data_IF_026541452110
#
_entry.id   IF_026541452110
#
_cell.length_a   1.000
_cell.length_b   1.000
_cell.length_c   1.000
_cell.angle_alpha   90.00
_cell.angle_beta   90.00
_cell.angle_gamma   90.00
#
_symmetry.space_group_name_H-M   'P 1'
#
loop_
_entity.id
_entity.type
_entity.pdbx_description
1 polymer ?
#
# COMPACT_ATOMS: atom_id res chain seq x y z
N UNK A 1 20.78 -27.37 78.76
CA UNK A 1 21.17 -28.29 78.05
C UNK A 1 21.05 -27.88 76.93
N UNK A 2 21.94 -27.89 75.40
CA UNK A 2 21.86 -28.01 74.34
C UNK A 2 21.56 -29.45 73.75
N UNK A 3 20.50 -29.64 73.15
CA UNK A 3 20.05 -30.93 72.95
C UNK A 3 20.64 -31.17 71.56
N UNK A 4 21.55 -32.24 71.03
CA UNK A 4 22.11 -32.37 69.99
C UNK A 4 21.36 -33.02 69.27
N UNK A 5 21.26 -33.06 67.92
CA UNK A 5 20.79 -33.16 67.16
C UNK A 5 20.92 -35.23 67.09
N UNK A 6 20.24 -36.06 66.52
CA UNK A 6 20.36 -37.21 66.38
C UNK A 6 20.93 -37.52 64.96
N UNK A 7 21.24 -38.75 64.41
CA UNK A 7 22.08 -38.83 63.19
C UNK A 7 20.73 -39.49 61.97
N UNK A 8 20.02 -39.72 62.91
CA UNK A 8 18.40 -39.51 62.16
C UNK A 8 17.74 -38.29 61.22
N UNK A 9 17.77 -37.85 62.22
CA UNK A 9 17.22 -36.09 62.02
C UNK A 9 18.20 -35.44 61.17
N UNK A 10 19.13 -35.78 60.85
CA UNK A 10 20.19 -35.32 60.23
C UNK A 10 19.77 -35.87 58.85
N UNK A 11 20.33 -36.88 58.37
CA UNK A 11 20.20 -38.16 57.52
C UNK A 11 18.39 -37.59 56.80
N UNK A 12 17.18 -37.36 57.47
CA UNK A 12 15.94 -36.90 56.58
C UNK A 12 15.91 -35.71 56.23
N UNK A 13 16.98 -34.76 57.09
CA UNK A 13 16.53 -33.27 56.69
C UNK A 13 17.68 -33.36 55.44
N UNK A 14 18.80 -34.27 55.15
CA UNK A 14 19.72 -34.00 53.88
C UNK A 14 18.29 -34.47 53.00
N UNK A 15 17.76 -36.14 52.99
CA UNK A 15 17.20 -36.55 52.29
C UNK A 15 16.29 -35.43 51.30
N UNK A 16 14.81 -34.72 52.50
CA UNK A 16 14.33 -33.46 52.08
C UNK A 16 15.07 -32.68 51.27
N UNK A 17 16.05 -32.03 51.62
CA UNK A 17 17.02 -31.38 51.26
C UNK A 17 16.88 -31.08 49.75
N UNK A 18 17.51 -32.53 49.26
CA UNK A 18 18.20 -33.16 48.24
C UNK A 18 16.83 -33.50 46.97
N UNK A 19 15.50 -33.21 47.55
CA UNK A 19 14.64 -33.77 47.42
C UNK A 19 13.97 -32.60 46.49
N UNK A 20 13.98 -31.07 47.62
CA UNK A 20 13.85 -30.16 47.48
C UNK A 20 15.04 -29.55 45.94
N UNK A 21 16.07 -29.53 46.49
CA UNK A 21 16.95 -28.87 45.27
C UNK A 21 16.50 -29.52 44.08
N UNK A 22 16.74 -31.07 43.49
CA UNK A 22 16.65 -32.08 42.60
C UNK A 22 14.67 -31.17 42.03
N UNK A 23 14.06 -30.94 42.60
CA UNK A 23 12.70 -30.27 41.86
C UNK A 23 12.91 -29.19 41.46
N UNK A 24 13.76 -28.39 42.08
CA UNK A 24 13.92 -27.05 41.77
C UNK A 24 14.69 -26.34 40.54
N UNK A 25 15.73 -27.55 40.63
CA UNK A 25 16.93 -27.28 39.39
C UNK A 25 15.73 -27.80 38.24
N UNK A 26 14.87 -28.56 38.24
CA UNK A 26 13.94 -29.13 36.55
C UNK A 26 13.36 -27.72 36.60
N UNK A 27 12.59 -27.47 37.56
CA UNK A 27 11.42 -26.10 37.65
C UNK A 27 12.37 -25.29 37.00
N UNK A 28 13.23 -25.03 37.66
CA UNK A 28 14.21 -23.35 37.25
C UNK A 28 14.52 -23.69 36.03
N UNK A 29 14.86 -24.40 35.44
CA UNK A 29 15.35 -24.84 33.90
C UNK A 29 14.31 -24.62 32.83
N UNK A 30 12.92 -24.79 32.91
CA UNK A 30 12.02 -24.54 32.12
C UNK A 30 11.14 -23.32 32.42
N UNK A 31 11.30 -22.78 33.18
CA UNK A 31 10.93 -21.42 33.24
C UNK A 31 12.36 -20.46 32.94
N UNK A 32 13.44 -20.72 32.82
CA UNK A 32 14.15 -20.17 32.48
C UNK A 32 14.12 -20.03 30.81
N UNK A 33 13.83 -20.74 29.84
CA UNK A 33 13.39 -21.55 28.55
C UNK A 33 12.37 -20.72 28.67
N UNK A 34 11.21 -20.47 29.12
CA UNK A 34 9.72 -19.99 28.79
C UNK A 34 10.48 -18.23 28.81
N UNK A 35 11.16 -17.59 29.43
CA UNK A 35 11.57 -16.40 29.77
C UNK A 35 12.21 -16.23 28.90
N UNK A 36 13.19 -16.89 27.87
CA UNK A 36 13.86 -16.49 27.30
C UNK A 36 13.30 -16.56 25.82
N UNK A 37 12.48 -17.45 25.19
CA UNK A 37 11.49 -17.28 24.44
C UNK A 37 10.51 -16.44 24.78
N UNK A 38 9.75 -15.83 25.46
CA UNK A 38 9.11 -14.36 25.70
C UNK A 38 9.57 -13.18 25.13
N UNK A 39 11.10 -13.73 25.88
CA UNK A 39 11.81 -11.59 25.90
C UNK A 39 11.74 -11.85 23.93
N UNK A 40 12.43 -13.25 23.59
CA UNK A 40 12.77 -13.33 21.99
C UNK A 40 11.50 -12.88 21.04
N UNK A 41 10.10 -13.24 21.87
CA UNK A 41 9.25 -12.67 21.24
C UNK A 41 9.27 -11.33 21.36
N UNK A 42 9.42 -10.69 22.46
CA UNK A 42 8.90 -9.27 22.66
C UNK A 42 9.94 -8.24 22.06
N UNK A 43 11.95 -9.32 21.76
CA UNK A 43 12.41 -7.82 20.64
C UNK A 43 12.00 -8.01 19.40
N UNK A 44 11.23 -9.74 18.80
CA UNK A 44 10.74 -9.29 17.79
C UNK A 44 9.47 -8.60 17.42
N UNK A 45 8.76 -8.46 18.36
CA UNK A 45 7.39 -7.43 18.10
C UNK A 45 7.87 -5.99 18.34
N UNK A 46 9.27 -5.29 19.06
CA UNK A 46 9.53 -4.33 19.44
C UNK A 46 10.14 -4.27 17.31
N UNK A 47 10.52 -5.12 17.04
CA UNK A 47 10.97 -4.59 15.68
C UNK A 47 10.11 -4.58 14.72
N UNK A 48 9.08 -5.10 14.65
CA UNK A 48 8.18 -5.30 14.32
C UNK A 48 7.21 -3.89 14.19
N UNK A 49 7.16 -3.30 15.32
CA UNK A 49 6.42 -2.14 15.61
C UNK A 49 7.39 -1.13 14.93
N UNK A 50 8.66 -0.74 15.10
CA UNK A 50 9.43 -0.07 14.31
C UNK A 50 9.50 -0.21 13.07
N UNK A 51 9.37 -1.26 12.36
CA UNK A 51 8.72 -1.40 10.98
C UNK A 51 7.62 -0.83 10.37
N UNK A 52 6.79 -0.64 10.97
CA UNK A 52 5.47 -0.54 11.42
C UNK A 52 5.54 1.10 11.39
N UNK A 53 6.65 1.80 11.97
CA UNK A 53 6.23 3.46 12.07
C UNK A 53 7.08 3.84 10.48
N UNK A 54 8.31 3.00 10.98
CA UNK A 54 8.87 3.27 9.26
C UNK A 54 7.95 3.64 7.84
N UNK A 55 7.20 2.32 8.01
CA UNK A 55 6.31 2.16 6.64
C UNK A 55 5.75 3.02 7.09
N UNK A 56 4.91 3.67 7.64
CA UNK A 56 3.86 5.05 8.27
C UNK A 56 4.06 6.29 7.70
N UNK A 57 5.77 6.39 7.82
CA UNK A 57 6.49 7.29 7.57
C UNK A 57 6.69 7.76 6.32
N UNK A 58 7.43 6.17 5.41
CA UNK A 58 7.88 6.54 4.40
C UNK A 58 7.21 5.81 3.35
N UNK A 59 6.31 5.36 3.76
CA UNK A 59 4.81 4.23 2.49
C UNK A 59 5.64 3.80 1.77
N UNK A 60 6.62 3.00 2.23
CA UNK A 60 7.69 1.85 1.54
C UNK A 60 8.20 0.67 3.11
N UNK A 61 8.78 -0.32 2.74
CA UNK A 61 9.33 -1.24 3.29
C UNK A 61 10.52 -0.85 3.69
N UNK A 62 11.11 -1.17 4.45
CA UNK A 62 12.69 -1.05 4.69
C UNK A 62 13.69 -2.42 3.81
N UNK A 63 14.85 -1.97 3.27
CA UNK A 63 15.44 -3.06 2.47
C UNK A 63 16.13 -3.59 3.91
N UNK A 64 16.96 -4.71 3.61
CA UNK A 64 18.01 -5.08 4.47
C UNK A 64 19.04 -4.36 5.32
N UNK A 65 19.25 -3.27 4.40
CA UNK A 65 20.56 -2.27 5.33
C UNK A 65 19.95 -1.48 5.93
N UNK A 66 18.46 -1.17 5.93
CA UNK A 66 17.93 0.33 6.24
C UNK A 66 17.18 -0.50 7.24
N UNK A 67 16.27 -1.76 7.17
CA UNK A 67 16.16 -2.54 8.72
C UNK A 67 17.27 -2.67 9.59
N UNK A 68 18.74 -2.81 9.63
CA UNK A 68 19.49 -3.30 10.08
C UNK A 68 20.30 -1.52 11.18
N UNK A 69 19.67 -0.57 10.01
CA UNK A 69 19.71 0.73 10.79
C UNK A 69 19.04 0.53 11.71
N UNK A 70 17.69 0.89 11.43
CA UNK A 70 16.34 1.06 12.40
C UNK A 70 16.34 -0.01 13.37
N UNK A 71 16.33 -1.04 13.12
CA UNK A 71 16.16 -2.25 14.44
C UNK A 71 16.72 -1.84 15.65
N UNK A 72 15.96 -1.38 16.91
CA UNK A 72 16.95 -1.13 18.18
C UNK A 72 17.15 -2.58 18.33
N UNK A 73 17.06 -3.59 18.28
CA UNK A 73 18.26 -5.29 18.80
C UNK A 73 18.29 -6.12 17.71
N UNK A 74 19.10 -6.08 16.71
CA UNK A 74 19.88 -6.90 15.77
C UNK A 74 20.21 -8.29 16.23
N UNK A 75 20.28 -9.19 17.21
CA UNK A 75 19.92 -10.20 17.73
C UNK A 75 18.65 -10.74 18.85
N UNK A 76 18.58 -11.61 18.55
CA UNK A 76 17.48 -12.32 19.40
C UNK A 76 18.26 -12.68 20.91
N UNK A 77 17.71 -13.23 22.16
CA UNK A 77 18.46 -13.13 23.49
C UNK A 77 19.05 -14.62 23.48
N UNK A 78 19.50 -15.02 22.24
CA UNK A 78 20.70 -16.19 23.05
C UNK A 78 22.18 -15.75 21.56
N UNK A 79 21.83 -14.64 21.22
CA UNK A 79 23.22 -13.90 20.34
C UNK A 79 22.86 -13.94 18.85
N UNK A 80 22.02 -14.67 18.51
CA UNK A 80 22.05 -14.76 16.70
C UNK A 80 20.90 -13.53 15.95
N UNK A 81 21.91 -12.77 15.06
CA UNK A 81 20.90 -12.19 14.07
C UNK A 81 19.83 -12.52 13.91
N UNK A 82 18.37 -11.52 13.61
CA UNK A 82 17.40 -11.60 13.61
C UNK A 82 17.60 -11.47 11.83
N UNK A 83 16.91 -12.27 11.54
CA UNK A 83 16.74 -12.35 9.81
C UNK A 83 15.14 -12.05 9.25
N UNK A 84 15.03 -11.03 8.86
CA UNK A 84 14.17 -9.88 8.36
C UNK A 84 13.90 -10.32 6.83
N UNK A 85 12.81 -10.88 6.38
CA UNK A 85 12.43 -10.86 4.81
C UNK A 85 11.33 -9.70 4.50
N UNK A 86 11.57 -9.25 3.96
CA UNK A 86 10.38 -8.53 3.18
C UNK A 86 9.92 -8.79 1.40
N UNK A 87 8.31 -8.10 0.83
CA UNK A 87 8.55 -8.35 -0.10
C UNK A 87 8.96 -6.88 -1.05
N UNK A 88 9.75 -7.69 -2.28
CA UNK A 88 10.55 -6.54 -3.22
C UNK A 88 9.75 -5.42 -3.63
N UNK A 89 8.63 -5.52 -4.15
CA UNK A 89 7.35 -4.75 -4.31
C UNK A 89 7.02 -3.78 -3.72
N UNK A 90 7.55 -3.48 -2.40
CA UNK A 90 7.23 -2.79 -1.45
C UNK A 90 8.23 -2.00 -0.69
N UNK A 91 9.42 -1.89 -1.61
CA UNK A 91 10.52 -1.28 -1.67
C UNK A 91 10.42 0.01 -1.83
N UNK A 92 9.56 0.42 -3.09
CA UNK A 92 9.97 1.84 -4.03
C UNK A 92 9.23 2.80 -3.12
N UNK A 93 9.35 3.98 -3.37
CA UNK A 93 8.53 5.31 -2.56
C UNK A 93 6.88 4.67 -2.98
N UNK A 94 6.14 5.10 -1.72
CA UNK A 94 4.89 5.29 -2.47
C UNK A 94 3.74 3.51 -2.38
N UNK A 95 5.23 2.58 -2.56
CA UNK A 95 4.48 1.20 -2.81
C UNK A 95 3.55 0.47 -2.09
N UNK A 96 3.58 0.88 -0.56
CA UNK A 96 2.72 0.33 0.44
C UNK A 96 0.77 1.05 -0.34
N UNK A 97 0.81 2.11 -0.82
CA UNK A 97 -0.43 2.52 -1.26
C UNK A 97 -0.79 2.41 -2.68
N UNK A 98 0.21 1.81 -3.76
CA UNK A 98 -0.04 1.45 -4.74
C UNK A 98 -0.29 -0.34 -5.12
N UNK A 99 0.58 -0.96 -4.07
CA UNK A 99 0.26 -2.13 -4.41
C UNK A 99 -1.27 -3.05 -3.72
N UNK A 100 -1.16 -3.75 -4.57
CA UNK A 100 -2.57 -4.69 -3.99
C UNK A 100 -2.06 -5.44 -3.73
N UNK A 101 -0.98 -6.76 -3.69
CA UNK A 101 -0.90 -7.60 -3.54
C UNK A 101 0.96 -7.65 -3.25
N UNK A 102 1.23 -9.37 -2.86
CA UNK A 102 2.62 -9.24 -2.28
C UNK A 102 2.83 -10.47 -3.19
N UNK A 103 4.13 -10.78 -3.29
CA UNK A 103 4.15 -12.54 -3.74
C UNK A 103 4.73 -13.48 -2.68
N UNK A 104 4.94 -12.40 -1.46
CA UNK A 104 5.27 -13.31 -0.28
C UNK A 104 4.12 -14.40 0.36
N UNK A 105 3.83 -15.26 0.87
CA UNK A 105 2.85 -15.76 1.44
C UNK A 105 3.65 -17.20 2.58
N UNK A 106 2.90 -17.30 3.65
CA UNK A 106 3.45 -18.21 4.54
C UNK A 106 2.57 -19.43 4.60
N UNK A 107 3.07 -20.37 4.63
CA UNK A 107 2.35 -21.89 4.82
C UNK A 107 2.58 -22.41 6.77
N UNK A 108 1.81 -22.71 7.11
CA UNK A 108 1.97 -22.91 8.35
C UNK A 108 1.59 -24.48 8.14
N UNK A 109 2.79 -25.66 8.61
CA UNK A 109 2.76 -26.49 7.96
C UNK A 109 2.55 -27.75 9.06
N UNK A 110 2.37 -29.00 9.37
CA UNK A 110 1.72 -30.02 9.99
C UNK A 110 2.95 -30.90 10.21
N UNK A 111 3.33 -31.19 9.00
CA UNK A 111 4.39 -32.42 9.01
C UNK A 111 5.90 -31.80 8.77
N UNK A 112 7.21 -32.35 8.37
CA UNK A 112 8.00 -31.59 7.94
C UNK A 112 8.78 -31.46 6.71
N UNK A 113 7.42 -32.35 5.94
CA UNK A 113 7.58 -32.28 4.66
C UNK A 113 6.75 -31.23 3.97
N UNK A 114 5.71 -30.18 4.64
CA UNK A 114 4.60 -29.76 4.59
C UNK A 114 3.75 -30.17 3.41
N UNK A 115 3.25 -31.27 3.36
CA UNK A 115 2.25 -32.14 2.44
C UNK A 115 0.93 -31.70 3.47
N UNK A 116 1.02 -31.71 4.61
CA UNK A 116 -0.23 -31.20 5.23
C UNK A 116 0.14 -30.01 5.97
N UNK A 117 -0.39 -28.71 5.38
CA UNK A 117 -0.72 -27.75 5.72
C UNK A 117 -2.26 -27.05 6.37
N UNK A 118 -1.75 -26.49 7.62
CA UNK A 118 -3.00 -25.98 8.57
C UNK A 118 -3.55 -24.42 7.83
N UNK A 119 -2.90 -23.71 7.65
CA UNK A 119 -3.21 -22.50 6.99
C UNK A 119 -2.15 -22.08 5.53
N UNK A 120 -2.36 -21.16 4.76
CA UNK A 120 -1.68 -20.61 4.20
C UNK A 120 -2.35 -18.88 4.36
N UNK A 121 -1.20 -17.98 4.76
CA UNK A 121 -1.23 -16.85 4.77
C UNK A 121 -0.70 -16.35 3.68
N UNK A 122 -1.62 -15.35 2.49
CA UNK A 122 -1.39 -14.71 1.39
C UNK A 122 -1.00 -13.01 1.68
N UNK A 123 -0.83 -12.05 1.05
CA UNK A 123 0.03 -10.83 0.80
C UNK A 123 0.85 -10.54 2.08
N UNK A 124 1.72 -11.33 2.33
CA UNK A 124 3.05 -11.09 3.44
C UNK A 124 3.59 -10.42 2.94
N UNK A 125 3.66 -8.74 3.45
CA UNK A 125 4.26 -7.72 3.47
C UNK A 125 5.99 -7.81 4.00
N UNK A 126 6.29 -8.60 5.55
CA UNK A 126 7.09 -8.47 5.95
C UNK A 126 7.33 -9.77 6.75
N UNK A 127 8.23 -10.10 7.11
CA UNK A 127 8.60 -11.17 8.93
C UNK A 127 9.82 -10.92 9.21
N UNK A 128 10.07 -10.92 10.48
CA UNK A 128 11.21 -10.82 11.01
C UNK A 128 10.59 -12.61 11.61
N UNK A 129 12.37 -12.96 11.97
CA UNK A 129 12.64 -14.68 12.86
C UNK A 129 13.45 -14.26 13.39
N UNK A 130 13.67 -14.93 14.31
CA UNK A 130 14.68 -15.06 15.27
C UNK A 130 14.87 -16.65 15.64
N UNK A 131 16.10 -17.43 15.13
CA UNK A 131 16.41 -18.84 15.08
C UNK A 131 16.06 -19.94 16.37
N UNK A 132 15.44 -19.35 17.64
CA UNK A 132 15.26 -20.32 19.00
C UNK A 132 16.75 -20.44 19.13
N UNK A 133 16.14 -21.63 20.54
CA UNK A 133 17.02 -21.92 21.70
C UNK A 133 18.01 -23.06 20.37
N UNK A 134 17.74 -23.59 19.38
CA UNK A 134 18.69 -24.60 18.78
C UNK A 134 20.27 -23.50 17.99
N UNK A 135 19.60 -22.62 17.66
CA UNK A 135 20.41 -21.37 16.84
C UNK A 135 20.47 -22.10 15.33
N UNK A 136 19.64 -22.35 14.77
CA UNK A 136 19.41 -23.05 13.95
C UNK A 136 18.27 -22.16 12.86
N UNK A 137 18.38 -21.91 11.40
CA UNK A 137 17.15 -21.11 11.02
C UNK A 137 16.48 -22.20 10.04
N UNK A 138 15.34 -23.20 10.76
CA UNK A 138 14.36 -24.13 10.21
C UNK A 138 13.70 -23.35 9.39
N UNK A 139 13.42 -22.28 9.51
CA UNK A 139 12.86 -21.41 8.18
C UNK A 139 13.70 -21.21 6.95
N UNK A 140 13.10 -21.81 5.57
CA UNK A 140 13.85 -21.31 4.84
C UNK A 140 13.53 -19.96 4.19
N UNK A 141 14.04 -18.86 4.09
CA UNK A 141 13.98 -17.46 3.55
C UNK A 141 14.25 -17.38 2.21
N UNK A 142 14.51 -18.21 1.74
CA UNK A 142 15.39 -17.88 -0.08
C UNK A 142 13.96 -17.75 -0.78
N UNK A 143 12.79 -18.13 -0.95
CA UNK A 143 11.95 -18.39 -1.47
C UNK A 143 10.80 -17.45 -1.00
N UNK A 144 9.71 -17.47 -1.74
CA UNK A 144 8.66 -16.20 -1.52
C UNK A 144 7.46 -17.13 -1.23
N UNK A 145 7.28 -18.55 -0.78
CA UNK A 145 6.63 -19.26 -0.08
C UNK A 145 7.60 -19.81 0.69
N UNK A 146 7.06 -19.10 2.15
CA UNK A 146 8.08 -19.45 3.52
C UNK A 146 7.14 -20.48 3.61
N UNK A 147 7.94 -21.71 4.67
CA UNK A 147 7.12 -22.52 5.34
C UNK A 147 7.70 -22.21 7.03
N UNK A 148 6.40 -22.52 7.83
CA UNK A 148 6.71 -22.45 9.21
C UNK A 148 6.29 -23.58 9.99
N UNK A 149 6.55 -24.64 10.79
CA UNK A 149 5.90 -25.64 11.32
C UNK A 149 5.12 -25.69 12.74
N UNK A 150 4.38 -26.34 13.28
CA UNK A 150 3.76 -26.49 13.90
C UNK A 150 4.86 -26.95 15.19
N UNK A 151 4.48 -26.04 16.58
CA UNK A 151 5.54 -26.70 17.64
C UNK A 151 6.02 -28.53 17.50
N UNK A 152 6.58 -28.76 17.44
CA UNK A 152 6.90 -30.27 18.06
C UNK A 152 7.72 -30.89 16.24
N UNK A 153 7.08 -30.30 14.98
CA UNK A 153 7.38 -31.10 14.29
C UNK A 153 9.45 -30.71 14.47
N UNK A 154 9.96 -32.32 13.92
CA UNK A 154 11.01 -31.79 13.63
C UNK A 154 11.43 -31.42 12.06
N UNK A 155 11.94 -30.68 12.02
CA UNK A 155 12.44 -30.05 10.90
C UNK A 155 14.41 -30.07 10.70
N UNK A 156 14.71 -30.33 9.88
CA UNK A 156 16.02 -30.16 9.10
C UNK A 156 16.42 -28.52 9.06
N UNK A 157 17.67 -28.49 9.61
CA UNK A 157 18.27 -26.93 8.94
C UNK A 157 18.94 -26.99 7.51
N UNK A 158 18.53 -26.00 6.90
CA UNK A 158 19.20 -26.49 4.89
C UNK A 158 20.25 -26.28 4.78
N UNK A 159 21.06 -26.28 6.27
CA UNK A 159 22.28 -26.03 6.15
C UNK A 159 23.42 -27.60 5.77
N UNK A 160 23.25 -28.40 5.49
CA UNK A 160 24.66 -29.66 4.96
C UNK A 160 25.45 -30.37 5.79
N UNK A 161 25.00 -30.04 7.28
CA UNK A 161 25.92 -31.01 8.01
C UNK A 161 25.09 -32.35 8.82
N UNK A 162 24.15 -31.95 7.65
CA UNK A 162 23.29 -33.52 8.01
C UNK A 162 22.53 -34.01 9.61
N UNK A 163 21.51 -34.50 9.35
CA UNK A 163 21.29 -35.66 9.84
C UNK A 163 20.95 -35.66 11.53
N UNK A 164 20.12 -34.47 11.92
CA UNK A 164 18.99 -34.05 13.41
C UNK A 164 18.49 -33.68 13.15
N UNK A 165 17.40 -33.62 12.52
CA UNK A 165 16.26 -32.76 12.46
C UNK A 165 15.20 -32.90 13.95
N UNK A 166 15.65 -31.40 14.59
CA UNK A 166 15.48 -30.93 15.66
C UNK A 166 13.73 -30.31 15.88
N UNK A 167 12.91 -30.31 17.17
CA UNK A 167 11.96 -29.49 16.56
C UNK A 167 12.00 -28.50 16.65
N UNK A 168 10.87 -27.97 15.39
CA UNK A 168 11.06 -26.67 15.49
C UNK A 168 10.88 -25.49 16.82
N UNK A 169 11.66 -24.83 16.75
CA UNK A 169 11.66 -23.74 17.63
C UNK A 169 12.22 -22.29 17.03
N UNK A 170 12.03 -22.27 15.56
CA UNK A 170 12.10 -20.66 14.99
C UNK A 170 10.66 -19.79 15.40
N UNK A 171 10.85 -18.38 15.80
CA UNK A 171 10.35 -17.84 16.30
C UNK A 171 10.08 -16.83 15.46
N UNK A 172 8.99 -16.77 14.59
CA UNK A 172 8.37 -15.96 13.56
C UNK A 172 7.42 -15.00 13.54
N UNK A 173 7.39 -13.85 13.29
CA UNK A 173 5.99 -12.83 13.45
C UNK A 173 6.37 -12.28 11.78
N UNK A 174 5.06 -12.27 11.57
CA UNK A 174 4.97 -11.41 10.16
C UNK A 174 3.84 -10.39 9.95
N UNK A 175 4.03 -9.24 8.84
CA UNK A 175 2.64 -8.35 8.99
C UNK A 175 2.12 -8.35 7.26
N UNK A 176 0.99 -8.18 7.24
CA UNK A 176 -0.01 -8.11 6.01
C UNK A 176 0.03 -7.06 5.31
N UNK A 177 0.02 -6.85 4.04
CA UNK A 177 0.10 -5.87 3.47
C UNK A 177 -1.43 -5.19 3.60
N UNK A 178 -2.24 -5.14 4.17
CA UNK A 178 -4.00 -4.63 4.35
C UNK A 178 -3.29 -4.28 5.96
N UNK A 179 -2.73 -4.80 6.41
CA UNK A 179 -2.68 -4.12 7.91
C UNK A 179 -1.26 -3.12 7.96
N UNK A 180 -0.49 -2.67 7.16
CA UNK A 180 0.65 -1.81 6.37
C UNK A 180 -0.55 -0.89 5.95
N UNK A 181 -1.52 -0.98 4.64
CA UNK A 181 -2.15 -0.36 4.33
C UNK A 181 -3.05 0.90 5.82
N UNK A 182 -3.59 0.13 6.30
CA UNK A 182 -4.97 0.95 7.78
C UNK A 182 -3.41 1.43 8.51
N UNK A 183 -2.81 1.73 8.47
CA UNK A 183 -1.63 2.28 9.29
C UNK A 183 -1.15 3.54 8.71
N UNK A 184 -1.31 3.63 7.17
CA UNK A 184 -0.36 3.99 5.99
C UNK A 184 -1.61 5.53 5.83
N UNK A 185 -1.37 6.74 5.54
CA UNK A 185 -2.02 7.59 5.49
C UNK A 185 -1.72 7.19 3.60
N UNK A 186 -2.98 7.08 2.81
CA UNK A 186 -2.43 7.02 1.27
C UNK A 186 -3.36 7.85 0.35
N UNK A 187 -4.53 8.58 1.46
CA UNK A 187 -5.09 9.74 0.83
C UNK A 187 -4.69 10.54 -0.71
N UNK A 188 -3.69 11.35 0.07
CA UNK A 188 -2.66 11.88 -0.93
C UNK A 188 -2.18 10.85 -2.39
N UNK A 189 -1.84 10.06 -2.13
CA UNK A 189 -1.26 9.11 -3.26
C UNK A 189 -2.57 8.35 -3.84
N UNK A 190 -3.60 8.35 -4.11
CA UNK A 190 -4.80 7.56 -4.67
C UNK A 190 -4.57 8.13 -6.18
N UNK A 191 -4.66 7.69 -6.96
CA UNK A 191 -5.19 8.28 -8.25
C UNK A 191 -6.39 8.89 -8.03
N UNK A 192 -6.59 10.09 -8.56
CA UNK A 192 -7.75 10.86 -8.47
C UNK A 192 -7.93 12.01 -10.07
N UNK A 193 -9.03 12.35 -10.45
CA UNK A 193 -9.04 13.63 -11.31
C UNK A 193 -9.14 15.28 -10.88
N UNK A 194 -8.14 15.78 -11.17
CA UNK A 194 -7.37 17.06 -10.72
C UNK A 194 -9.04 18.09 -11.48
N UNK A 195 -9.71 18.22 -12.24
CA UNK A 195 -9.99 18.85 -12.58
C UNK A 195 -11.82 18.81 -11.97
N UNK A 196 -12.06 19.62 -11.42
CA UNK A 196 -13.62 20.19 -11.07
C UNK A 196 -14.66 20.09 -12.08
N UNK A 197 -14.12 21.10 -12.97
CA UNK A 197 -15.12 21.21 -14.30
C UNK A 197 -14.16 21.72 -15.45
N UNK A 198 -15.02 21.77 -16.88
CA UNK A 198 -14.66 22.07 -17.64
C UNK A 198 -14.99 23.49 -18.44
N UNK A 199 -14.78 23.76 -19.28
CA UNK A 199 -15.13 25.32 -19.61
C UNK A 199 -16.36 24.96 -20.44
N UNK A 200 -17.10 25.72 -20.75
CA UNK A 200 -18.42 26.00 -21.59
C UNK A 200 -17.53 26.16 -23.75
N UNK A 201 -18.46 25.63 -24.25
CA UNK A 201 -17.86 26.02 -25.86
C UNK A 201 -19.12 26.84 -26.51
N UNK A 202 -18.99 26.93 -27.15
CA UNK A 202 -19.73 27.93 -28.39
C UNK A 202 -19.90 26.88 -29.71
N UNK A 203 -20.87 26.89 -30.02
CA UNK A 203 -21.43 26.22 -31.15
C UNK A 203 -21.08 26.72 -32.75
N UNK A 204 -19.72 26.51 -33.45
CA UNK A 204 -19.41 26.83 -34.84
C UNK A 204 -17.29 27.17 -34.33
N UNK A 205 -17.66 27.53 -32.96
CA UNK A 205 -16.13 28.04 -32.64
C UNK A 205 -15.00 26.67 -31.87
N UNK A 206 -13.81 27.28 -32.10
CA UNK A 206 -12.37 25.82 -31.50
C UNK A 206 -12.78 25.38 -29.96
N UNK A 207 -13.02 24.37 -29.89
CA UNK A 207 -13.28 24.12 -28.61
C UNK A 207 -11.95 23.15 -28.27
N UNK A 208 -11.49 23.06 -26.90
CA UNK A 208 -10.56 22.96 -26.48
C UNK A 208 -9.92 22.29 -24.65
N UNK A 209 -10.88 21.33 -24.30
CA UNK A 209 -10.51 21.20 -22.98
C UNK A 209 -9.55 20.01 -22.21
N UNK A 210 -9.06 19.91 -20.83
CA UNK A 210 -7.83 19.09 -20.82
C UNK A 210 -8.02 18.85 -19.47
N UNK A 211 -7.75 17.60 -19.43
CA UNK A 211 -8.72 16.46 -18.22
C UNK A 211 -7.08 16.06 -17.58
N UNK A 212 -6.30 16.39 -16.03
CA UNK A 212 -5.34 16.03 -15.59
C UNK A 212 -5.73 14.84 -15.02
N UNK A 213 -5.27 13.87 -14.06
CA UNK A 213 -4.92 13.10 -12.70
C UNK A 213 -3.55 13.26 -12.36
N UNK A 214 -3.48 13.34 -11.27
CA UNK A 214 -2.58 12.86 -10.39
C UNK A 214 -2.75 11.50 -9.15
N UNK A 215 -1.62 11.49 -8.21
CA UNK A 215 -1.44 9.85 -7.85
C UNK A 215 -1.64 9.18 -8.55
N UNK A 216 -1.66 7.78 -7.69
CA UNK A 216 -1.86 6.21 -8.65
C UNK A 216 -0.26 6.07 -8.75
N UNK A 217 -0.02 4.89 -9.20
CA UNK A 217 1.19 3.94 -10.32
C UNK A 217 1.30 4.53 -11.37
N UNK A 218 2.29 5.25 -11.85
CA UNK A 218 2.23 5.65 -13.30
C UNK A 218 3.02 4.73 -14.56
N UNK A 219 2.60 4.61 -15.65
CA UNK A 219 2.85 3.96 -16.42
C UNK A 219 4.61 4.57 -16.93
N UNK A 220 5.36 3.54 -17.24
CA UNK A 220 6.94 3.80 -17.00
C UNK A 220 7.27 3.62 -18.79
N UNK A 221 6.46 2.72 -19.51
CA UNK A 221 6.59 2.49 -20.75
C UNK A 221 6.53 3.25 -21.83
N UNK A 222 6.28 4.65 -21.67
CA UNK A 222 6.41 6.04 -22.41
C UNK A 222 4.59 6.29 -23.27
N UNK A 223 3.75 4.88 -22.95
CA UNK A 223 2.71 5.17 -23.67
C UNK A 223 1.72 6.19 -23.23
N UNK A 224 2.03 7.04 -22.46
CA UNK A 224 1.22 7.96 -21.20
C UNK A 224 1.30 7.57 -20.10
N UNK A 225 1.11 8.51 -18.88
CA UNK A 225 1.32 7.96 -17.66
C UNK A 225 0.10 7.30 -16.84
N UNK A 226 -1.87 7.57 -17.54
CA UNK A 226 -2.52 6.90 -16.92
C UNK A 226 -3.63 6.11 -18.52
N UNK A 227 -4.31 5.28 -17.69
CA UNK A 227 -5.40 5.01 -18.84
C UNK A 227 -6.53 5.78 -18.75
N UNK A 228 -7.27 5.49 -19.91
CA UNK A 228 -8.57 6.74 -19.76
C UNK A 228 -9.97 6.32 -20.91
N UNK A 229 -10.83 6.40 -20.29
CA UNK A 229 -12.12 5.88 -20.53
C UNK A 229 -12.99 7.03 -20.62
N UNK A 230 -14.31 7.00 -21.12
CA UNK A 230 -14.91 7.85 -21.16
C UNK A 230 -16.65 7.24 -21.28
N UNK A 231 -17.99 7.69 -20.81
CA UNK A 231 -19.12 7.44 -21.00
C UNK A 231 -20.08 8.87 -21.07
N UNK A 232 -20.83 8.40 -22.04
CA UNK A 232 -21.69 9.29 -22.46
C UNK A 232 -21.64 10.24 -23.69
N UNK A 233 -22.09 10.89 -24.28
CA UNK A 233 -22.14 11.52 -25.70
C UNK A 233 -21.71 12.97 -25.66
N UNK A 234 -20.18 13.11 -26.71
CA UNK A 234 -19.78 14.09 -26.70
C UNK A 234 -20.80 15.04 -27.82
N UNK A 235 -21.00 16.42 -27.76
CA UNK A 235 -21.37 17.03 -28.92
C UNK A 235 -21.05 16.68 -30.20
N UNK A 236 -21.77 17.31 -30.98
CA UNK A 236 -21.33 16.93 -32.61
C UNK A 236 -19.97 17.26 -33.08
N UNK A 237 -19.37 17.00 -33.86
CA UNK A 237 -18.14 18.07 -33.71
C UNK A 237 -16.87 17.81 -32.63
N UNK A 238 -16.93 17.19 -32.11
CA UNK A 238 -15.99 17.13 -30.22
C UNK A 238 -15.85 15.61 -30.65
N UNK A 239 -14.52 15.50 -30.68
CA UNK A 239 -13.69 14.38 -30.27
C UNK A 239 -13.11 14.35 -29.01
N UNK A 240 -12.68 12.78 -28.55
CA UNK A 240 -11.75 12.52 -27.30
C UNK A 240 -10.36 12.53 -27.89
N UNK A 241 -9.57 12.20 -26.82
CA UNK A 241 -7.73 12.28 -27.19
C UNK A 241 -7.63 12.08 -25.83
N UNK A 242 -7.24 10.64 -25.24
CA UNK A 242 -7.14 9.41 -26.03
C UNK A 242 -8.47 9.16 -26.08
N UNK A 243 -9.54 8.16 -27.36
CA UNK A 243 -10.63 8.52 -27.80
C UNK A 243 -10.63 7.31 -27.35
N UNK A 244 -11.22 6.62 -26.42
CA UNK A 244 -11.53 4.93 -26.36
C UNK A 244 -12.79 5.47 -25.44
N UNK A 245 -14.20 5.64 -26.15
CA UNK A 245 -15.48 5.10 -25.44
C UNK A 245 -16.53 3.90 -25.17
N UNK A 246 -16.95 3.90 -23.98
CA UNK A 246 -17.28 2.61 -23.49
C UNK A 246 -19.17 3.04 -22.90
N UNK A 247 -20.00 2.09 -23.09
CA UNK A 247 -21.51 2.51 -22.23
C UNK A 247 -20.66 1.61 -20.92
N UNK A 248 -20.30 1.16 -20.48
CA UNK A 248 -19.33 0.50 -19.41
C UNK A 248 -18.06 0.65 -19.10
N UNK A 249 -16.70 1.26 -18.81
CA UNK A 249 -15.68 1.56 -18.39
C UNK A 249 -15.41 0.28 -17.68
N UNK A 250 -16.34 0.32 -16.51
CA UNK A 250 -15.64 -0.16 -15.60
C UNK A 250 -15.64 -1.37 -15.95
N UNK A 251 -16.20 -2.40 -17.01
CA UNK A 251 -16.36 -3.84 -17.24
C UNK A 251 -15.05 -3.89 -18.79
N UNK A 252 -14.65 -2.55 -18.80
CA UNK A 252 -13.82 -2.75 -20.19
C UNK A 252 -12.50 -2.23 -20.17
N UNK A 253 -11.90 -2.20 -19.00
CA UNK A 253 -10.90 -1.60 -18.57
C UNK A 253 -9.18 -1.97 -19.45
N UNK A 254 -9.33 -3.32 -19.82
CA UNK A 254 -8.14 -3.65 -21.05
C UNK A 254 -8.17 -2.88 -22.14
N UNK A 255 -9.15 -2.43 -22.64
CA UNK A 255 -9.44 -1.70 -23.54
C UNK A 255 -8.97 0.07 -23.40
N UNK A 256 -8.84 0.47 -22.50
CA UNK A 256 -8.26 1.89 -22.36
C UNK A 256 -6.80 2.56 -22.63
N UNK A 257 -6.93 3.82 -23.13
CA UNK A 257 -6.02 3.89 -23.88
C UNK A 257 -5.14 4.81 -22.72
N UNK A 258 -3.72 4.32 -22.90
CA UNK A 258 -3.10 5.34 -22.40
C UNK A 258 -2.51 6.92 -22.72
N UNK A 259 -2.47 8.02 -22.05
CA UNK A 259 -2.10 9.28 -22.20
C UNK A 259 -1.83 10.05 -21.02
N UNK A 260 -0.95 10.92 -21.00
CA UNK A 260 -0.84 11.74 -20.11
C UNK A 260 -2.04 12.90 -19.03
N UNK A 261 -2.69 12.75 -20.27
CA UNK A 261 -3.95 13.69 -19.96
C UNK A 261 -5.46 13.41 -20.80
N UNK A 262 -6.59 13.43 -20.23
CA UNK A 262 -7.69 13.43 -21.44
C UNK A 262 -7.90 15.01 -22.29
N UNK A 263 -8.53 14.62 -23.26
CA UNK A 263 -8.85 16.12 -23.90
C UNK A 263 -10.21 15.74 -24.99
N UNK A 264 -10.69 17.15 -24.90
CA UNK A 264 -12.21 16.84 -25.66
C UNK A 264 -11.06 18.12 -26.68
N UNK A 265 -11.77 17.90 -27.78
CA UNK A 265 -11.15 19.15 -28.99
C UNK A 265 -12.26 19.04 -29.87
N UNK A 266 -12.32 19.95 -30.98
CA UNK A 266 -12.75 20.09 -31.92
C UNK A 266 -13.72 21.15 -31.73
N UNK A 267 -14.90 21.16 -32.88
CA UNK A 267 -15.78 22.47 -33.45
C UNK A 267 -17.50 21.74 -32.95
N UNK A 268 -17.77 22.49 -31.72
CA UNK A 268 -19.30 21.84 -31.62
C UNK A 268 -20.20 22.26 -32.79
N UNK A 269 -21.02 21.68 -33.32
CA UNK A 269 -21.88 22.13 -34.47
C UNK A 269 -23.62 21.54 -33.95
N UNK A 270 -23.52 21.34 -32.80
CA UNK A 270 -24.92 21.29 -31.96
C UNK A 270 -24.53 22.11 -30.34
N UNK A 271 -25.54 23.05 -29.87
CA UNK A 271 -25.69 23.54 -28.93
C UNK A 271 -26.08 22.39 -27.96
N UNK A 272 -26.08 22.88 -26.90
CA UNK A 272 -27.14 21.89 -25.51
C UNK A 272 -26.18 21.74 -24.15
N UNK A 273 -26.46 20.70 -23.20
CA UNK A 273 -25.96 20.41 -22.19
C UNK A 273 -25.74 18.94 -22.52
N UNK A 274 -24.57 18.72 -22.50
CA UNK A 274 -23.99 17.07 -22.49
C UNK A 274 -23.30 16.72 -21.12
N UNK A 275 -23.93 15.65 -20.68
CA UNK A 275 -22.87 15.01 -19.62
C UNK A 275 -22.26 14.13 -19.98
N UNK A 276 -20.60 13.56 -19.86
CA UNK A 276 -19.77 13.20 -19.93
C UNK A 276 -19.07 12.04 -18.53
N UNK A 277 -19.06 11.69 -18.22
CA UNK A 277 -18.18 10.88 -17.21
C UNK A 277 -16.58 10.52 -17.68
N UNK A 278 -15.55 10.55 -17.17
CA UNK A 278 -14.25 10.37 -17.59
C UNK A 278 -13.87 9.40 -16.39
N UNK A 279 -13.33 8.49 -17.28
CA UNK A 279 -12.38 7.57 -16.11
C UNK A 279 -10.92 7.44 -16.25
N UNK A 280 -10.36 7.38 -15.01
CA UNK A 280 -8.73 7.08 -15.02
C UNK A 280 -8.38 6.16 -14.10
N UNK A 281 -7.45 5.47 -14.72
CA UNK A 281 -6.63 3.98 -13.79
C UNK A 281 -5.18 4.43 -14.03
N UNK A 282 -4.15 3.79 -12.87
CA UNK A 282 -3.38 3.38 -12.89
C UNK A 282 -2.77 2.96 -13.25
N UNK A 283 -1.43 2.18 -13.04
CA UNK A 283 -0.91 0.96 -13.99
C UNK A 283 -1.28 -0.11 -13.06
N UNK A 284 -1.67 -0.09 -11.81
CA UNK A 284 -2.08 -1.58 -11.01
C UNK A 284 -3.79 -1.36 -11.06
N UNK A 285 -4.19 -0.22 -11.87
CA UNK A 285 -6.21 -0.46 -12.23
C UNK A 285 -6.48 -0.11 -10.71
N UNK A 286 -5.99 1.09 -10.04
CA UNK A 286 -6.96 1.41 -9.29
C UNK A 286 -7.77 3.19 -10.16
N UNK A 287 -8.96 3.09 -10.29
CA UNK A 287 -9.51 3.72 -10.84
C UNK A 287 -10.33 4.93 -9.75
N UNK A 288 -10.06 6.27 -10.77
CA UNK A 288 -11.07 7.33 -10.19
C UNK A 288 -12.03 7.87 -11.42
N UNK A 289 -13.23 8.65 -11.15
CA UNK A 289 -13.87 9.30 -12.00
C UNK A 289 -14.35 10.23 -11.19
N UNK A 290 -15.01 10.89 -12.34
CA UNK A 290 -15.55 12.30 -12.31
C UNK A 290 -16.79 12.87 -13.76
N UNK A 291 -17.79 13.11 -13.09
CA UNK A 291 -18.92 13.33 -14.61
C UNK A 291 -18.55 15.12 -14.45
N UNK A 292 -18.45 15.48 -15.71
CA UNK A 292 -18.75 16.51 -16.25
C UNK A 292 -19.41 17.26 -17.00
N UNK A 293 -20.21 18.33 -16.97
CA UNK A 293 -21.04 19.15 -17.38
C UNK A 293 -20.16 19.71 -18.80
N UNK A 294 -20.74 19.06 -19.98
CA UNK A 294 -20.61 20.42 -20.89
C UNK A 294 -21.47 21.25 -21.61
N UNK A 295 -20.88 22.68 -21.58
CA UNK A 295 -22.76 23.18 -22.15
C UNK A 295 -22.11 24.03 -22.98
N UNK A 296 -22.36 23.60 -24.37
CA UNK A 296 -22.50 24.46 -25.87
C UNK A 296 -23.33 25.49 -26.10
N UNK A 297 -22.95 26.80 -25.76
CA UNK A 297 -23.69 27.64 -26.14
C UNK A 297 -24.18 27.61 -27.47
N UNK A 298 -25.44 28.36 -28.33
CA UNK A 298 -25.75 28.47 -29.73
C UNK A 298 -24.24 29.52 -30.05
N UNK A 299 -24.10 29.70 -31.23
CA UNK A 299 -23.43 30.47 -31.70
C UNK A 299 -23.66 31.90 -31.55
N UNK A 300 -22.51 32.85 -31.12
CA UNK A 300 -23.46 34.18 -31.23
C UNK A 300 -23.80 34.86 -32.89
N UNK A 301 -25.20 35.48 -32.67
CA UNK A 301 -25.56 36.12 -33.96
C UNK A 301 -24.72 37.38 -33.66
N UNK A 302 -23.66 37.58 -34.65
CA UNK A 302 -23.20 39.05 -35.07
C UNK A 302 -24.73 39.12 -35.91
N UNK A 303 -25.14 40.35 -35.08
CA UNK A 303 -26.29 41.07 -35.45
C UNK A 303 -25.52 41.71 -36.76
N UNK A 304 -25.87 41.51 -38.37
CA UNK A 304 -26.02 42.28 -39.18
C UNK A 304 -26.47 43.54 -39.57
N UNK A 305 -26.08 44.45 -38.81
CA UNK A 305 -26.60 46.16 -38.85
C UNK A 305 -26.70 46.53 -40.40
N UNK A 306 -28.07 46.14 -40.81
CA UNK A 306 -28.33 46.85 -42.06
C UNK A 306 -28.67 48.41 -41.75
N UNK A 307 -27.67 49.12 -42.55
CA UNK A 307 -27.92 50.22 -42.21
C UNK A 307 -29.49 50.92 -42.01
N UNK A 308 -30.18 51.90 -41.71
CA UNK A 308 -30.88 52.51 -41.50
C UNK A 308 -30.89 54.18 -41.03
N UNK A 309 -30.42 55.16 -41.83
CA UNK A 309 -30.33 56.64 -41.46
C UNK A 309 -31.73 56.96 -41.07
N UNK A 310 -31.36 57.70 -40.20
CA UNK A 310 -32.19 58.59 -39.57
C UNK A 310 -32.96 59.63 -37.92
N UNK A 311 -32.21 60.60 -37.50
CA UNK A 311 -32.91 61.53 -37.09
C UNK A 311 -32.27 61.17 -34.98
N UNK A 312 -31.55 61.91 -34.90
CA UNK A 312 -31.83 63.43 -33.65
C UNK A 312 -32.22 62.92 -32.22
N UNK A 313 -31.89 63.03 -31.26
CA UNK A 313 -32.34 62.60 -30.05
C UNK A 313 -31.47 62.90 -28.77
N UNK A 314 -30.70 63.98 -28.15
CA UNK A 314 -29.85 63.87 -26.95
C UNK A 314 -31.17 63.60 -26.10
N UNK A 315 -29.99 63.18 -24.96
CA UNK A 315 -30.38 62.43 -23.72
C UNK A 315 -29.24 61.75 -22.83
N UNK A 316 -28.61 62.38 -21.77
CA UNK A 316 -27.62 61.69 -21.31
C UNK A 316 -28.20 60.44 -20.38
N UNK A 317 -26.75 59.65 -20.31
CA UNK A 317 -27.03 58.85 -19.08
C UNK A 317 -25.75 57.63 -19.35
N UNK A 318 -24.76 58.02 -18.50
CA UNK A 318 -23.53 56.89 -18.84
C UNK A 318 -24.27 55.41 -18.05
N UNK A 319 -23.56 54.33 -19.21
CA UNK A 319 -23.82 52.93 -18.15
C UNK A 319 -22.44 52.88 -17.46
N UNK A 320 -22.85 52.26 -15.96
CA UNK A 320 -21.90 51.58 -15.49
C UNK A 320 -21.66 50.18 -15.77
N UNK A 321 -19.98 50.38 -16.63
CA UNK A 321 -19.57 49.04 -16.58
C UNK A 321 -19.86 47.92 -15.58
N UNK A 322 -19.84 46.62 -16.04
CA UNK A 322 -19.32 45.58 -15.21
C UNK A 322 -18.38 45.49 -14.33
N UNK A 323 -18.93 45.05 -13.11
CA UNK A 323 -17.43 44.97 -12.41
C UNK A 323 -17.02 43.36 -11.88
N UNK A 324 -15.74 43.31 -11.85
CA UNK A 324 -14.96 41.96 -12.39
C UNK A 324 -14.26 41.25 -12.77
N UNK A 325 -12.90 42.28 -12.87
CA UNK A 325 -11.44 41.76 -12.81
C UNK A 325 -11.16 41.71 -12.22
N UNK A 326 -11.31 40.19 -11.97
CA UNK A 326 -10.18 39.15 -10.62
C UNK A 326 -8.82 38.94 -11.53
N UNK A 327 -8.28 39.69 -11.16
CA UNK A 327 -6.25 39.73 -11.38
C UNK A 327 -6.15 38.86 -10.43
N UNK A 328 -5.47 37.34 -11.02
CA UNK A 328 -4.79 36.34 -9.89
C UNK A 328 -3.61 36.55 -10.17
N UNK A 329 -2.59 37.15 -8.70
CA UNK A 329 -1.20 36.96 -8.57
C UNK A 329 -0.65 35.87 -8.18
N UNK A 330 0.04 34.79 -9.79
CA UNK A 330 1.00 33.98 -9.17
C UNK A 330 2.16 34.58 -9.31
N UNK A 331 2.90 34.75 -8.25
CA UNK A 331 4.71 34.34 -8.38
C UNK A 331 5.01 34.95 -6.73
N UNK A 332 5.61 34.36 -6.44
CA UNK A 332 6.66 33.92 -5.35
C UNK A 332 6.41 33.08 -4.19
N UNK A 333 7.29 32.02 -3.76
CA UNK A 333 7.79 31.96 -3.52
C UNK A 333 8.40 29.76 -3.39
#
# INVERSE_FOLDING_TARGET
MKKAFTLIELAIVLIIIGLLIGGSVSMYSILTKRAKVKESENIIKENTEIVKNFVSLRKKLPDNNEFDEIAKTKEDIWGKKLSYKYAPNLTDKNSICYENSTPLEIKICKNSSCSDVEETIKNVAFLILSSGENLNNQTDLSNNTIKIYLPGVKVDDNKSDTDNPSPYDDIVRWVKLDELKNITDCEEEKIHILNKEIPYGYEGESYKAKIYAEGGLKNTDGSGNYKWCYEGKLPAGLNADPDYHSNDCLNSLDFWKNADYFQIKGTPSESGNFKITVFVADKNNNIDKHSFALTVNPASSSGSSGGGSGGGGSGGGGPSGPPWGIIFPWWKK
#
